data_IF_235781222017
#
_entry.id   IF_235781222017
#
_cell.length_a   1.000
_cell.length_b   1.000
_cell.length_c   1.000
_cell.angle_alpha   90.00
_cell.angle_beta   90.00
_cell.angle_gamma   90.00
#
_symmetry.space_group_name_H-M   'P 1'
#
loop_
_entity.id
_entity.type
_entity.pdbx_description
1 polymer ?
#
# COMPACT_ATOMS: atom_id res chain seq x y z
N UNK A 1 12.38 -8.85 20.91
CA UNK A 1 10.58 -9.17 20.36
C UNK A 1 10.72 -7.87 19.31
N UNK A 2 10.28 -7.93 18.21
CA UNK A 2 10.30 -6.61 18.03
C UNK A 2 8.43 -6.59 17.48
N UNK A 3 8.46 -4.66 17.85
CA UNK A 3 6.62 -4.73 17.84
C UNK A 3 6.62 -3.34 16.54
N UNK A 4 5.42 -3.85 16.05
CA UNK A 4 4.80 -3.19 14.61
C UNK A 4 3.31 -2.80 15.12
N UNK A 5 3.03 -0.80 15.03
CA UNK A 5 2.21 -1.04 14.98
C UNK A 5 1.30 -0.27 13.88
N UNK A 6 0.64 -0.69 13.06
CA UNK A 6 0.08 -0.54 11.98
C UNK A 6 -1.31 0.26 12.56
N UNK A 7 -1.55 1.83 11.70
CA UNK A 7 -2.51 2.62 12.31
C UNK A 7 -2.95 2.94 10.78
N UNK A 8 -4.40 2.56 10.61
CA UNK A 8 -4.97 2.80 9.24
C UNK A 8 -6.65 3.19 9.71
N UNK A 9 -6.50 4.37 8.80
CA UNK A 9 -8.17 5.48 8.50
C UNK A 9 -9.42 4.37 8.29
N UNK A 10 -9.22 3.13 7.78
CA UNK A 10 -10.00 1.91 7.82
C UNK A 10 -10.71 2.01 8.91
N UNK A 11 -11.38 0.36 9.15
CA UNK A 11 -12.49 0.28 10.01
C UNK A 11 -11.77 0.30 11.16
N UNK A 12 -12.02 0.18 12.61
CA UNK A 12 -11.89 -0.77 13.74
C UNK A 12 -12.56 -1.83 14.23
N UNK A 13 -13.61 -2.04 13.13
CA UNK A 13 -13.54 -3.42 13.27
C UNK A 13 -12.66 -4.63 12.44
N UNK A 14 -12.00 -4.50 12.01
CA UNK A 14 -10.86 -4.96 11.89
C UNK A 14 -9.36 -4.97 12.81
N UNK A 15 -10.00 -4.91 13.49
CA UNK A 15 -8.35 -4.35 14.66
C UNK A 15 -8.03 -6.04 14.99
N UNK A 16 -6.65 -6.44 14.96
CA UNK A 16 -6.21 -7.66 15.34
C UNK A 16 -4.90 -7.20 15.76
N UNK A 17 -4.45 -8.32 16.02
CA UNK A 17 -3.28 -8.45 17.17
C UNK A 17 -2.33 -10.00 16.88
N UNK A 18 -1.61 -10.21 16.35
CA UNK A 18 -0.75 -11.52 16.19
C UNK A 18 0.88 -11.56 16.29
N UNK A 19 1.03 -12.64 16.83
CA UNK A 19 2.90 -12.56 16.88
C UNK A 19 3.24 -13.81 15.95
N UNK A 20 3.98 -13.47 14.83
CA UNK A 20 4.46 -14.00 13.68
C UNK A 20 6.23 -13.99 14.02
N UNK A 21 6.61 -15.35 13.29
CA UNK A 21 8.36 -15.43 13.13
C UNK A 21 8.60 -15.25 11.97
N UNK A 22 9.47 -14.31 11.56
CA UNK A 22 9.84 -13.61 10.33
C UNK A 22 11.55 -13.73 10.29
N UNK A 23 12.24 -14.60 9.28
CA UNK A 23 13.97 -14.76 9.71
C UNK A 23 13.94 -15.42 10.93
N UNK A 24 13.71 -16.19 11.69
CA UNK A 24 13.94 -16.19 13.38
C UNK A 24 13.69 -15.16 14.65
N UNK A 25 12.76 -13.60 13.61
CA UNK A 25 12.59 -13.04 14.78
C UNK A 25 10.92 -13.04 14.88
N UNK A 26 10.85 -13.12 16.59
CA UNK A 26 9.49 -13.14 16.73
C UNK A 26 9.21 -11.59 16.50
N UNK A 27 7.58 -11.40 15.73
CA UNK A 27 7.61 -9.99 15.79
C UNK A 27 5.72 -9.77 16.32
N UNK A 28 5.28 -9.20 16.75
CA UNK A 28 4.44 -8.50 17.33
C UNK A 28 3.94 -7.39 16.54
N UNK A 29 2.45 -7.62 15.81
CA UNK A 29 2.11 -6.97 14.85
C UNK A 29 0.72 -6.70 15.17
N UNK A 30 0.49 -5.75 15.68
CA UNK A 30 -0.84 -4.89 15.82
C UNK A 30 -1.65 -3.97 14.56
N UNK A 31 -2.42 -3.82 14.57
CA UNK A 31 -3.51 -2.89 13.29
C UNK A 31 -4.57 -2.26 14.21
N UNK A 32 -4.51 -1.00 14.12
CA UNK A 32 -5.41 -0.49 14.99
C UNK A 32 -6.60 0.44 13.87
N UNK A 33 -7.38 0.91 13.56
CA UNK A 33 -8.52 1.49 13.11
C UNK A 33 -8.92 2.84 13.71
N UNK A 34 -9.23 4.16 12.68
CA UNK A 34 -9.72 5.18 13.42
C UNK A 34 -11.12 5.43 12.93
N UNK A 35 -11.46 4.73 11.57
CA UNK A 35 -12.80 4.64 11.36
C UNK A 35 -13.09 6.40 10.93
N UNK A 36 -12.33 6.50 10.22
CA UNK A 36 -11.93 7.50 9.29
C UNK A 36 -11.43 8.96 10.23
N UNK A 37 -11.33 8.70 11.44
CA UNK A 37 -10.64 9.69 12.50
C UNK A 37 -8.98 10.23 12.40
N UNK A 38 -8.93 11.43 11.42
CA UNK A 38 -7.31 11.34 11.37
C UNK A 38 -6.93 12.32 12.55
N UNK A 39 -7.66 12.63 13.50
CA UNK A 39 -7.10 12.85 14.90
C UNK A 39 -6.61 12.32 16.10
N UNK A 40 -7.76 10.94 15.89
CA UNK A 40 -7.28 9.94 16.32
C UNK A 40 -6.02 8.73 16.10
N UNK A 41 -5.83 9.17 14.70
CA UNK A 41 -4.47 8.54 14.00
C UNK A 41 -3.37 9.32 14.59
N UNK A 42 -3.38 10.32 14.32
CA UNK A 42 -2.79 11.34 14.74
C UNK A 42 -2.13 10.92 16.07
N UNK A 43 -2.85 10.95 17.38
CA UNK A 43 -3.01 10.74 18.86
C UNK A 43 -2.56 9.12 18.63
N UNK A 44 -2.66 8.63 18.36
CA UNK A 44 -2.26 6.76 18.20
C UNK A 44 -0.57 7.24 17.89
N UNK A 45 -0.77 7.76 16.66
CA UNK A 45 1.21 8.24 16.49
C UNK A 45 1.52 8.62 17.65
N UNK A 46 1.39 9.93 18.52
CA UNK A 46 2.42 10.73 19.23
C UNK A 46 2.32 9.43 20.38
N UNK A 47 1.57 8.57 21.21
CA UNK A 47 1.22 8.32 21.80
C UNK A 47 2.30 6.63 21.89
N UNK A 48 2.74 6.39 21.03
CA UNK A 48 3.62 5.07 20.36
C UNK A 48 4.94 5.67 20.08
N UNK A 49 4.44 6.82 19.95
CA UNK A 49 6.06 7.01 19.51
C UNK A 49 7.77 7.01 20.53
N UNK A 50 8.71 5.83 19.77
CA UNK A 50 9.49 5.48 20.69
C UNK A 50 9.43 4.38 21.50
N UNK A 51 8.01 3.94 21.89
CA UNK A 51 7.39 2.66 21.88
C UNK A 51 7.61 1.35 21.11
N UNK A 52 7.26 1.80 19.68
CA UNK A 52 7.74 0.48 18.82
C UNK A 52 8.39 0.73 18.08
N UNK A 53 9.04 -0.45 17.45
CA UNK A 53 10.17 -0.98 16.60
C UNK A 53 9.67 0.25 14.94
N UNK A 54 8.38 -0.06 14.51
CA UNK A 54 8.09 0.50 13.21
C UNK A 54 6.91 0.77 13.26
N UNK A 55 6.53 2.19 12.50
CA UNK A 55 4.75 2.22 12.21
C UNK A 55 4.31 1.39 10.74
N UNK A 56 2.94 1.20 10.06
CA UNK A 56 3.17 1.12 9.16
C UNK A 56 1.18 2.41 9.36
N UNK A 57 1.46 3.01 8.02
CA UNK A 57 0.49 3.92 7.61
C UNK A 57 -0.78 3.29 6.94
N UNK A 58 -1.85 3.05 7.18
CA UNK A 58 -2.90 2.31 6.50
C UNK A 58 -4.37 3.11 6.37
N UNK A 59 -4.71 2.65 5.01
CA UNK A 59 -5.94 4.14 4.45
C UNK A 59 -5.16 4.91 3.32
N UNK A 60 -4.10 5.09 3.75
CA UNK A 60 -4.00 6.20 2.38
C UNK A 60 -2.33 5.93 2.28
N UNK A 61 -1.68 6.04 1.26
CA UNK A 61 -0.26 6.12 1.00
C UNK A 61 0.56 7.03 1.00
N UNK A 62 2.05 7.13 1.93
CA UNK A 62 2.85 8.37 1.89
C UNK A 62 3.12 8.64 0.48
N UNK A 63 3.81 7.57 -0.55
CA UNK A 63 4.53 8.20 -1.74
C UNK A 63 3.87 7.20 -2.57
N UNK A 64 3.71 8.11 -3.65
CA UNK A 64 3.42 7.34 -5.27
C UNK A 64 4.98 7.68 -6.13
N UNK A 65 5.20 6.80 -6.82
CA UNK A 65 5.89 6.50 -7.81
C UNK A 65 5.52 6.57 -9.04
N UNK A 66 6.45 7.22 -10.12
CA UNK A 66 6.58 7.02 -11.75
C UNK A 66 6.95 5.84 -12.11
N UNK A 67 6.93 5.05 -11.79
CA UNK A 67 7.79 3.56 -12.07
C UNK A 67 9.25 3.76 -11.54
N UNK A 68 9.73 2.46 -11.62
CA UNK A 68 11.01 1.71 -10.86
C UNK A 68 12.03 2.73 -10.15
N UNK A 69 12.57 3.30 -11.63
CA UNK A 69 13.41 4.51 -11.43
C UNK A 69 12.76 5.59 -11.46
N UNK A 70 11.74 5.76 -11.67
CA UNK A 70 10.69 7.32 -11.40
C UNK A 70 10.76 8.27 -10.00
N UNK A 71 9.83 9.31 -10.13
CA UNK A 71 10.29 10.35 -9.53
C UNK A 71 9.41 10.15 -8.56
N UNK A 72 9.09 10.19 -7.06
CA UNK A 72 8.77 10.13 -6.03
C UNK A 72 7.78 11.27 -5.45
N UNK A 73 6.53 10.72 -5.71
CA UNK A 73 5.44 12.34 -4.98
C UNK A 73 4.74 11.70 -3.84
N UNK A 74 5.09 13.04 -3.22
CA UNK A 74 4.64 12.55 -1.55
C UNK A 74 3.08 13.37 -1.46
N UNK A 75 2.32 12.37 -0.87
CA UNK A 75 0.68 13.01 -1.04
C UNK A 75 0.93 13.97 0.70
N UNK A 76 0.61 15.37 0.20
CA UNK A 76 0.32 16.18 1.60
C UNK A 76 -0.04 16.01 2.82
N UNK A 77 -1.49 15.48 2.41
CA UNK A 77 -2.42 14.94 3.67
C UNK A 77 -1.74 14.01 4.28
N UNK A 78 -0.88 12.99 3.78
CA UNK A 78 -0.01 12.04 4.52
C UNK A 78 1.11 12.20 5.30
N UNK A 79 1.58 13.37 4.37
CA UNK A 79 2.69 13.72 4.98
C UNK A 79 2.36 14.44 6.48
N UNK A 80 1.19 15.24 6.42
CA UNK A 80 0.64 15.99 7.29
C UNK A 80 0.58 15.48 9.10
N UNK A 81 -0.26 14.15 8.41
CA UNK A 81 -0.70 12.98 9.31
C UNK A 81 0.95 12.50 10.19
N UNK A 82 1.63 11.91 9.60
CA UNK A 82 3.15 11.32 9.73
C UNK A 82 4.07 12.41 10.54
N UNK A 83 3.48 13.78 10.43
CA UNK A 83 4.42 14.72 10.96
C UNK A 83 4.45 14.81 13.10
N UNK A 84 3.94 13.66 13.02
CA UNK A 84 4.11 14.13 14.61
C UNK A 84 4.65 13.13 15.23
N UNK A 85 4.99 11.94 14.35
CA UNK A 85 6.42 10.91 14.37
C UNK A 85 7.77 11.78 14.66
N UNK A 86 8.31 11.06 15.51
CA UNK A 86 9.60 11.95 15.84
C UNK A 86 11.13 10.90 15.92
N UNK A 87 10.64 9.89 16.36
CA UNK A 87 11.32 8.78 16.76
C UNK A 87 11.40 7.55 16.02
N UNK A 88 10.02 6.67 15.73
CA UNK A 88 9.85 5.69 15.47
C UNK A 88 9.64 5.60 13.92
N UNK A 89 10.71 4.65 13.06
CA UNK A 89 10.33 5.16 11.56
C UNK A 89 9.01 4.62 11.02
N UNK A 90 8.38 4.64 9.64
CA UNK A 90 7.05 4.90 9.00
C UNK A 90 7.65 4.06 7.83
N UNK A 91 6.85 2.93 7.49
CA UNK A 91 6.48 2.97 6.08
C UNK A 91 4.71 2.85 5.26
N UNK A 92 4.28 2.55 4.98
CA UNK A 92 3.33 2.91 3.82
C UNK A 92 2.68 1.43 3.10
N UNK A 93 3.77 0.45 2.68
CA UNK A 93 3.28 -0.59 1.72
C UNK A 93 4.03 -0.61 0.75
N UNK A 94 4.59 0.71 -0.24
CA UNK A 94 4.41 0.71 -1.28
C UNK A 94 5.31 -0.30 -1.96
N UNK A 95 6.50 -0.53 -1.09
CA UNK A 95 7.42 -1.45 -1.64
C UNK A 95 7.09 -3.27 -1.85
N UNK A 96 6.08 -3.88 -0.61
CA UNK A 96 5.54 -5.05 -0.83
C UNK A 96 4.52 -4.69 -1.90
N UNK A 97 3.67 -3.66 -1.88
CA UNK A 97 2.81 -3.91 -3.65
C UNK A 97 2.95 -4.04 -4.87
N UNK A 98 4.61 -3.05 -4.74
CA UNK A 98 4.92 -3.54 -6.23
C UNK A 98 5.61 -4.75 -6.38
N UNK A 99 6.17 -5.73 -5.77
CA UNK A 99 6.80 -7.03 -5.38
C UNK A 99 5.58 -7.99 -5.93
N UNK A 100 4.32 -7.91 -4.76
CA UNK A 100 3.49 -8.65 -4.87
C UNK A 100 2.42 -8.78 -5.72
N UNK A 101 2.11 -7.68 -6.26
CA UNK A 101 1.25 -7.63 -7.44
C UNK A 101 1.85 -7.97 -8.81
N UNK A 102 3.03 -7.76 -8.90
CA UNK A 102 3.37 -8.16 -10.18
C UNK A 102 3.75 -9.93 -9.96
N UNK A 103 4.33 -10.09 -8.99
CA UNK A 103 4.56 -11.50 -9.01
C UNK A 103 3.19 -12.14 -8.65
N UNK A 104 2.05 -12.14 -8.32
CA UNK A 104 0.99 -12.71 -8.61
C UNK A 104 0.30 -12.63 -9.67
N UNK A 105 -0.03 -11.68 -11.00
CA UNK A 105 -0.05 -11.70 -12.08
C UNK A 105 0.96 -12.85 -12.59
N UNK A 106 2.38 -12.70 -12.48
CA UNK A 106 3.13 -13.88 -13.05
C UNK A 106 2.81 -15.30 -12.73
N UNK A 107 2.36 -15.32 -11.21
CA UNK A 107 1.94 -16.40 -11.06
C UNK A 107 0.51 -17.15 -11.57
N UNK A 108 0.06 -16.42 -11.54
CA UNK A 108 -1.33 -16.56 -12.60
C UNK A 108 -1.47 -17.22 -14.19
N UNK A 109 0.01 -16.31 -15.26
CA UNK A 109 0.13 -16.42 -16.08
C UNK A 109 0.77 -17.54 -16.36
N UNK A 110 1.98 -18.14 -15.34
CA UNK A 110 2.80 -19.15 -15.11
C UNK A 110 2.37 -20.44 -14.92
N UNK A 111 1.50 -20.47 -13.55
CA UNK A 111 1.00 -21.55 -13.19
C UNK A 111 -0.23 -21.75 -13.23
N UNK A 112 -1.45 -21.51 -13.97
CA UNK A 112 -2.98 -21.65 -14.06
C UNK A 112 -2.58 -21.85 -15.11
N UNK A 113 -4.14 -22.09 -15.21
CA UNK A 113 -4.77 -22.01 -16.85
C UNK A 113 -5.58 -21.26 -17.08
N UNK A 114 -5.32 -19.48 -16.11
CA UNK A 114 -6.45 -18.93 -16.40
C UNK A 114 -5.55 -17.71 -17.71
N UNK A 115 -6.48 -17.29 -19.00
CA UNK A 115 -5.89 -16.72 -19.65
C UNK A 115 -6.00 -15.40 -19.73
N UNK A 116 -4.97 -14.82 -19.93
CA UNK A 116 -4.80 -13.23 -19.43
C UNK A 116 -4.19 -12.84 -20.87
N UNK A 117 -3.56 -13.49 -21.98
CA UNK A 117 -3.20 -12.87 -23.22
C UNK A 117 -4.42 -12.30 -24.00
N UNK A 118 -4.41 -11.13 -24.51
CA UNK A 118 -5.37 -10.26 -25.19
C UNK A 118 -6.78 -10.10 -24.59
N UNK A 119 -6.88 -10.60 -22.78
CA UNK A 119 -7.81 -10.02 -22.11
C UNK A 119 -7.99 -8.28 -21.68
N UNK A 120 -9.02 -7.70 -21.86
CA UNK A 120 -8.80 -6.47 -21.34
C UNK A 120 -8.72 -5.69 -20.16
N UNK A 121 -7.98 -5.39 -19.44
CA UNK A 121 -7.52 -4.97 -18.18
C UNK A 121 -7.61 -3.41 -18.22
N UNK A 122 -8.51 -3.11 -17.37
CA UNK A 122 -8.92 -1.88 -17.09
C UNK A 122 -7.86 -1.33 -14.95
N UNK A 123 -7.01 -0.91 -15.06
CA UNK A 123 -6.50 -0.59 -13.89
C UNK A 123 -6.64 0.86 -13.42
N UNK A 124 -7.33 0.92 -12.34
CA UNK A 124 -7.98 2.37 -12.08
C UNK A 124 -7.06 3.23 -11.55
N UNK A 125 -6.18 2.93 -10.75
CA UNK A 125 -5.32 3.88 -10.47
C UNK A 125 -3.91 3.43 -10.59
N UNK A 126 -3.19 3.47 -11.98
CA UNK A 126 -1.69 2.73 -11.93
C UNK A 126 -0.40 3.48 -11.57
N UNK A 127 -0.73 4.48 -10.89
CA UNK A 127 0.61 5.07 -10.23
C UNK A 127 0.69 4.56 -8.45
N UNK A 128 -0.70 4.24 -8.86
CA UNK A 128 -0.73 3.09 -7.08
C UNK A 128 -0.69 2.01 -7.08
N UNK A 129 -0.67 1.24 -8.37
CA UNK A 129 -0.88 -0.28 -8.73
C UNK A 129 0.13 -0.94 -9.81
N UNK A 130 1.57 -0.36 -9.89
CA UNK A 130 2.39 0.13 -10.86
C UNK A 130 3.00 -1.61 -11.19
N UNK A 131 2.91 -2.38 -9.99
CA UNK A 131 3.67 -3.41 -10.05
C UNK A 131 2.60 -4.49 -10.42
N UNK A 132 1.17 -4.09 -11.02
CA UNK A 132 -0.01 -5.10 -11.27
C UNK A 132 -0.16 -4.53 -12.53
N UNK A 133 0.23 -3.58 -13.13
CA UNK A 133 0.13 -3.04 -14.36
C UNK A 133 1.27 -3.64 -15.29
N UNK A 134 2.46 -3.69 -14.63
CA UNK A 134 3.07 -4.23 -15.35
C UNK A 134 3.16 -5.38 -15.51
N UNK A 135 2.96 -6.68 -14.71
CA UNK A 135 2.48 -8.17 -15.02
C UNK A 135 1.70 -8.29 -15.69
N UNK A 136 0.83 -6.90 -15.66
CA UNK A 136 -0.71 -7.42 -16.70
C UNK A 136 0.27 -7.01 -18.44
N UNK A 137 0.61 -6.35 -18.34
CA UNK A 137 1.41 -5.96 -19.82
C UNK A 137 1.83 -7.09 -20.04
N UNK A 138 3.16 -7.67 -19.26
CA UNK A 138 3.98 -9.05 -19.74
C UNK A 138 3.37 -10.08 -20.20
N UNK A 139 1.72 -10.05 -19.43
CA UNK A 139 1.12 -11.59 -19.50
C UNK A 139 0.53 -11.30 -20.54
N UNK A 140 0.45 -10.39 -21.84
CA UNK A 140 -0.14 -10.01 -22.92
C UNK A 140 -1.83 -9.25 -22.73
N UNK A 141 -1.86 -8.69 -22.01
CA UNK A 141 -3.29 -7.68 -21.59
C UNK A 141 -3.60 -6.12 -22.65
N UNK A 142 -4.62 -6.35 -23.16
CA UNK A 142 -4.91 -5.02 -23.32
C UNK A 142 -5.55 -4.24 -22.30
N UNK A 143 -4.60 -2.98 -22.13
CA UNK A 143 -4.04 -2.16 -21.13
C UNK A 143 -5.59 -1.06 -20.80
N UNK A 144 -6.33 -1.07 -19.87
CA UNK A 144 -7.03 0.38 -20.16
C UNK A 144 -6.41 0.93 -18.75
N UNK A 145 -5.64 2.44 -18.68
CA UNK A 145 -5.39 2.74 -17.57
C UNK A 145 -5.99 3.95 -17.10
N UNK A 146 -6.80 4.25 -16.07
CA UNK A 146 -7.82 4.78 -15.40
C UNK A 146 -7.26 6.01 -14.38
N UNK A 147 -5.90 6.51 -14.55
CA UNK A 147 -5.57 7.32 -13.47
C UNK A 147 -6.28 8.47 -13.78
N UNK A 148 -6.93 9.23 -14.95
CA UNK A 148 -7.14 10.32 -15.09
C UNK A 148 -8.91 10.06 -14.66
N UNK A 149 -9.36 8.90 -14.48
CA UNK A 149 -10.87 8.94 -14.41
C UNK A 149 -11.08 8.20 -13.11
N UNK A 150 -10.70 7.77 -12.09
CA UNK A 150 -10.53 7.22 -10.91
C UNK A 150 -9.85 8.33 -10.08
N UNK A 151 -8.17 8.71 -10.60
CA UNK A 151 -7.77 9.74 -9.63
C UNK A 151 -7.95 11.35 -9.93
N UNK A 152 -8.47 11.99 -11.36
CA UNK A 152 -9.23 13.20 -11.32
C UNK A 152 -10.22 13.43 -11.67
N UNK A 153 -11.36 12.25 -11.91
CA UNK A 153 -12.41 12.76 -12.14
C UNK A 153 -12.59 12.99 -14.06
N UNK A 154 -11.57 13.26 -14.62
CA UNK A 154 -11.05 13.35 -15.92
C UNK A 154 -11.72 12.13 -16.83
N UNK A 155 -12.86 12.11 -17.64
CA UNK A 155 -13.37 11.13 -18.43
C UNK A 155 -12.31 10.38 -19.43
N UNK A 156 -11.24 10.45 -19.34
CA UNK A 156 -10.24 9.96 -20.24
C UNK A 156 -9.20 9.09 -19.91
N UNK A 157 -9.44 8.03 -20.14
CA UNK A 157 -9.17 6.59 -20.43
C UNK A 157 -7.47 6.97 -21.20
N UNK A 158 -5.78 6.26 -20.67
CA UNK A 158 -5.00 6.23 -20.94
C UNK A 158 -4.71 4.73 -21.78
#
# INVERSE_FOLDING_TARGET
MKKVLGVSLGSSTRDHKVVVEVLGEKIEIERRGTDGDVKKMMQIFQENDGKVDIFSLGGTDLYLYSGPHGKRYTIKESEKIIRVIKKTPIVDGTGIKYVLEKSVVKYIYTQTDIPLKGKKALVTITVDRFGMAEGLIEAGCEMTFGDLIFGLNIPIPL
#
